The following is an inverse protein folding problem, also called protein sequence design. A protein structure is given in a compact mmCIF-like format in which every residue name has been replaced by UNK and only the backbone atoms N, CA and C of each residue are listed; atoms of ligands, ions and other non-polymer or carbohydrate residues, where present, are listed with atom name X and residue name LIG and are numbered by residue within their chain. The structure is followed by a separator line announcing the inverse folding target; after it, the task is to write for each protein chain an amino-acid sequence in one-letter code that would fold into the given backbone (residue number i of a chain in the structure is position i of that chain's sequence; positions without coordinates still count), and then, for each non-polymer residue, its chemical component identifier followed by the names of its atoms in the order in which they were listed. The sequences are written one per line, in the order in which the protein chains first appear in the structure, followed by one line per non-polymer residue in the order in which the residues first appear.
data_IF_274063764173
#
_entry.id   IF_274063764173
#
_cell.length_a   1.000
_cell.length_b   1.000
_cell.length_c   1.000
_cell.angle_alpha   90.00
_cell.angle_beta   90.00
_cell.angle_gamma   90.00
#
_symmetry.space_group_name_H-M   'P 1'
#
loop_
_entity.id
_entity.type
_entity.pdbx_description
1 polymer ?
#
# COMPACT_ATOMS: atom_id res chain seq x y z
N UNK A 1 -14.69 12.31 21.20
CA UNK A 1 -13.71 12.08 19.76
C UNK A 1 -14.58 10.60 19.35
N UNK A 2 -15.41 10.74 18.85
CA UNK A 2 -16.14 9.11 17.87
C UNK A 2 -15.04 8.50 17.27
N UNK A 3 -14.66 7.80 18.11
CA UNK A 3 -13.69 6.32 16.99
C UNK A 3 -14.50 5.94 16.18
N UNK A 4 -14.29 6.32 15.05
CA UNK A 4 -15.07 5.89 13.59
C UNK A 4 -14.36 4.25 13.72
N UNK A 5 -15.29 3.18 13.78
CA UNK A 5 -14.59 1.71 13.47
C UNK A 5 -14.59 1.68 12.01
N UNK A 6 -13.19 1.52 12.00
CA UNK A 6 -13.23 0.80 10.83
C UNK A 6 -12.64 -0.80 10.63
N UNK A 7 -13.28 -1.25 9.68
CA UNK A 7 -13.38 -2.75 9.82
C UNK A 7 -11.41 -3.07 9.38
N UNK A 8 -10.90 -3.70 9.98
CA UNK A 8 -9.35 -4.10 9.56
C UNK A 8 -9.64 -5.51 8.69
N UNK A 9 -9.09 -5.74 7.83
CA UNK A 9 -8.93 -7.04 7.33
C UNK A 9 -8.10 -7.98 7.52
N UNK A 10 -7.60 -9.18 7.81
CA UNK A 10 -5.96 -9.49 8.17
C UNK A 10 -5.24 -9.36 7.27
N UNK A 11 -4.12 -9.15 7.78
CA UNK A 11 -2.52 -9.18 6.83
C UNK A 11 -2.55 -10.72 6.19
N UNK A 12 -2.72 -10.58 4.63
CA UNK A 12 -2.30 -11.41 3.73
C UNK A 12 -0.85 -12.03 3.54
N UNK A 13 -0.12 -12.01 4.53
CA UNK A 13 1.17 -12.56 4.56
C UNK A 13 1.62 -13.29 5.86
N UNK A 14 2.60 -14.04 5.90
CA UNK A 14 3.03 -14.67 7.10
C UNK A 14 3.73 -13.77 8.05
N UNK A 15 3.53 -14.48 9.58
CA UNK A 15 4.55 -12.99 11.03
C UNK A 15 5.79 -13.30 10.34
N UNK A 16 6.66 -12.61 9.52
CA UNK A 16 7.75 -12.54 9.56
C UNK A 16 8.65 -11.77 10.71
N UNK A 17 9.60 -12.85 11.45
CA UNK A 17 10.34 -12.41 12.45
C UNK A 17 11.35 -11.23 12.20
N UNK A 18 11.92 -10.81 10.66
CA UNK A 18 12.47 -9.79 10.24
C UNK A 18 12.18 -8.54 9.62
N UNK A 19 10.85 -8.29 9.50
CA UNK A 19 9.99 -7.33 9.39
C UNK A 19 9.50 -6.62 10.26
N UNK A 20 9.17 -5.06 10.49
CA UNK A 20 8.55 -4.47 11.14
C UNK A 20 7.31 -3.64 10.93
N UNK A 21 6.31 -4.50 11.52
CA UNK A 21 4.79 -4.47 11.40
C UNK A 21 4.55 -2.92 12.07
N UNK A 22 4.13 -2.49 10.85
CA UNK A 22 3.23 -1.47 11.05
C UNK A 22 1.72 -1.07 10.59
N UNK A 23 1.19 0.05 11.19
CA UNK A 23 -0.69 0.41 11.02
C UNK A 23 -0.64 1.87 10.88
N UNK A 24 -1.15 1.86 9.78
CA UNK A 24 -1.41 3.71 9.45
C UNK A 24 -2.80 4.27 10.03
N UNK A 25 -3.58 3.38 10.68
CA UNK A 25 -4.32 4.12 11.18
C UNK A 25 -5.43 5.47 11.17
N UNK A 26 -6.57 5.24 10.30
CA UNK A 26 -7.62 6.63 11.29
C UNK A 26 -6.75 7.20 9.65
N UNK A 27 -6.00 6.60 7.97
CA UNK A 27 -6.34 7.56 7.65
C UNK A 27 -7.13 6.53 6.19
N UNK A 28 -8.11 6.97 5.64
CA UNK A 28 -9.09 6.21 4.79
C UNK A 28 -8.76 6.99 3.05
N UNK A 29 -8.65 8.18 3.19
CA UNK A 29 -8.46 9.04 1.84
C UNK A 29 -7.24 9.14 1.16
N UNK A 30 -7.13 7.86 0.05
CA UNK A 30 -5.21 8.19 -0.57
C UNK A 30 -5.77 8.71 -1.69
N UNK A 31 -4.41 9.81 -2.05
CA UNK A 31 -4.36 10.10 -3.05
C UNK A 31 -3.22 9.58 -3.79
N UNK A 32 -2.04 9.40 -3.06
CA UNK A 32 -0.73 8.76 -3.83
C UNK A 32 -0.32 7.35 -3.29
N UNK A 33 0.09 6.32 -3.69
CA UNK A 33 0.16 5.33 -3.92
C UNK A 33 2.14 5.63 -3.98
N UNK A 34 3.11 5.33 -3.46
CA UNK A 34 4.42 5.20 -3.74
C UNK A 34 5.28 3.57 -3.61
N UNK A 35 5.50 2.93 -4.37
CA UNK A 35 5.97 1.55 -4.77
C UNK A 35 7.30 1.45 -5.14
N UNK A 36 8.17 0.85 -4.44
CA UNK A 36 9.73 0.44 -5.01
C UNK A 36 9.42 -1.18 -5.07
N UNK A 37 10.12 -1.56 -6.12
CA UNK A 37 9.89 -2.99 -6.23
C UNK A 37 11.03 -3.63 -7.29
N UNK A 38 11.33 -5.01 -7.19
CA UNK A 38 12.38 -5.42 -7.96
C UNK A 38 11.54 -6.79 -8.72
N UNK A 39 12.05 -7.61 -9.38
CA UNK A 39 11.91 -9.04 -9.65
C UNK A 39 11.60 -9.84 -8.39
N UNK A 40 10.20 -10.25 -8.59
CA UNK A 40 9.42 -10.94 -7.99
C UNK A 40 9.57 -10.38 -6.14
N UNK A 41 9.74 -9.01 -5.83
CA UNK A 41 9.34 -8.50 -4.63
C UNK A 41 9.00 -7.09 -4.69
N UNK A 42 8.10 -6.61 -3.58
CA UNK A 42 7.53 -5.52 -3.39
C UNK A 42 8.44 -4.73 -1.98
N UNK A 43 9.35 -4.20 -2.27
CA UNK A 43 10.24 -3.34 -1.10
C UNK A 43 10.21 -2.55 -0.69
N UNK A 44 8.64 -1.74 -0.69
CA UNK A 44 8.53 -0.34 0.16
C UNK A 44 7.49 0.00 -0.30
N UNK A 45 6.32 0.40 0.27
CA UNK A 45 4.74 1.24 0.02
C UNK A 45 5.23 2.62 0.62
N UNK A 46 4.98 3.81 0.79
CA UNK A 46 4.42 4.80 0.94
C UNK A 46 3.06 5.83 0.59
N UNK A 47 2.44 6.28 1.74
CA UNK A 47 1.10 6.68 1.31
C UNK A 47 0.88 8.18 1.34
N UNK A 48 0.14 8.99 0.32
CA UNK A 48 0.25 10.49 0.56
C UNK A 48 -1.66 10.53 0.63
N UNK A 49 -2.17 10.91 2.08
CA UNK A 49 -3.40 10.90 2.52
C UNK A 49 -3.74 12.39 2.36
N UNK A 50 -5.06 12.47 2.23
CA UNK A 50 -5.79 13.97 2.55
C UNK A 50 -7.06 13.93 3.46
N UNK A 51 -6.22 14.90 4.40
CA UNK A 51 -7.05 15.01 5.57
C UNK A 51 -8.99 15.50 5.35
N UNK A 52 -9.26 16.25 6.54
CA UNK A 52 -10.52 16.59 6.53
C UNK A 52 -10.68 18.10 6.13
N UNK A 53 -9.58 18.75 6.43
CA UNK A 53 -9.18 20.10 5.79
C UNK A 53 -9.12 20.27 4.22
N UNK A 54 -8.54 18.91 3.49
CA UNK A 54 -7.69 18.72 2.59
C UNK A 54 -6.30 19.24 2.16
N UNK A 55 -5.65 18.77 3.61
CA UNK A 55 -4.21 19.05 3.31
C UNK A 55 -3.42 17.19 2.96
N UNK A 56 -2.50 17.55 2.27
CA UNK A 56 -2.03 16.43 1.99
C UNK A 56 -0.62 16.14 2.99
N UNK A 57 -0.78 15.00 3.70
CA UNK A 57 -0.43 14.02 5.03
C UNK A 57 0.57 12.64 4.10
N UNK A 58 2.36 12.63 4.21
CA UNK A 58 2.76 11.85 3.82
C UNK A 58 2.93 10.66 4.73
N UNK A 59 2.53 9.55 4.87
CA UNK A 59 3.01 7.99 5.75
C UNK A 59 4.97 8.41 6.23
N UNK A 60 4.95 7.07 6.90
CA UNK A 60 6.43 6.66 7.09
C UNK A 60 6.35 5.93 5.60
N UNK A 61 7.52 5.66 5.48
CA UNK A 61 7.98 4.84 4.32
C UNK A 61 8.07 3.44 5.01
N UNK A 62 7.45 2.09 4.79
CA UNK A 62 6.88 1.06 4.66
C UNK A 62 7.96 0.11 4.39
N UNK A 63 8.82 -0.53 4.71
CA UNK A 63 10.37 -0.97 4.21
C UNK A 63 11.33 -0.17 3.58
N UNK A 64 11.94 -0.76 2.51
CA UNK A 64 13.46 0.17 2.39
C UNK A 64 13.25 0.19 0.18
N UNK A 65 13.09 1.81 -0.03
CA UNK A 65 13.38 1.87 -1.07
C UNK A 65 14.55 1.49 -1.87
N UNK A 66 14.84 0.19 -1.72
CA UNK A 66 16.24 -0.59 -2.48
C UNK A 66 15.68 -1.04 -3.36
N UNK A 67 14.84 -0.87 -4.27
CA UNK A 67 14.36 -1.98 -4.97
C UNK A 67 14.61 -0.91 -6.17
N UNK A 68 15.03 -1.79 -7.68
CA UNK A 68 15.31 -1.65 -8.93
C UNK A 68 14.29 -0.34 -9.91
N UNK A 69 12.83 -0.53 -9.51
CA UNK A 69 11.84 -0.13 -9.93
C UNK A 69 11.00 0.55 -9.08
N UNK A 70 11.00 1.85 -9.26
CA UNK A 70 9.65 2.55 -8.60
C UNK A 70 8.42 3.39 -9.62
N UNK A 71 7.40 3.48 -9.09
CA UNK A 71 6.46 3.79 -9.57
C UNK A 71 5.69 4.88 -8.34
N UNK A 72 4.91 5.61 -9.20
CA UNK A 72 3.82 6.36 -8.17
C UNK A 72 2.16 6.23 -8.91
N UNK A 73 1.43 5.60 -8.18
CA UNK A 73 -0.23 6.07 -8.48
C UNK A 73 -0.52 6.84 -8.03
N UNK A 74 -0.84 7.92 -8.69
CA UNK A 74 -1.55 8.98 -8.58
C UNK A 74 -3.26 8.81 -9.22
N UNK A 75 -4.06 8.76 -8.03
CA UNK A 75 -5.39 8.90 -8.24
C UNK A 75 -6.16 10.12 -7.91
N UNK A 76 -7.05 9.84 -9.33
CA UNK A 76 -7.89 11.04 -9.13
C UNK A 76 -8.60 11.59 -8.37
N UNK A 77 -8.21 11.85 -6.83
CA UNK A 77 -9.32 11.91 -5.84
C UNK A 77 -9.63 13.55 -6.29
N UNK A 78 -11.65 13.21 -5.88
CA UNK A 78 -12.14 11.87 -4.99
C UNK A 78 -12.85 10.89 -5.93
N UNK A 79 -12.62 11.10 -7.18
CA UNK A 79 -13.53 10.73 -7.86
C UNK A 79 -13.25 9.09 -8.51
N UNK A 80 -11.53 8.84 -8.15
CA UNK A 80 -11.06 7.80 -8.45
C UNK A 80 -10.38 7.50 -6.95
N UNK A 81 -10.89 5.74 -6.40
CA UNK A 81 -10.34 5.52 -5.26
C UNK A 81 -10.56 3.78 -5.42
N UNK A 82 -9.89 3.44 -4.12
CA UNK A 82 -9.47 1.68 -4.65
C UNK A 82 -10.26 1.30 -4.03
N UNK A 83 -10.36 -0.33 -5.01
CA UNK A 83 -12.22 -0.77 -4.28
C UNK A 83 -11.42 -1.97 -4.49
N UNK A 84 -10.16 -2.59 -4.49
CA UNK A 84 -9.20 -3.85 -4.23
C UNK A 84 -7.73 -3.19 -4.16
N UNK A 85 -7.60 -4.34 -4.16
CA UNK A 85 -6.18 -4.88 -4.13
C UNK A 85 -5.81 -6.23 -4.11
N UNK A 86 -4.93 -6.93 -5.12
CA UNK A 86 -4.58 -8.43 -5.52
C UNK A 86 -3.03 -8.33 -5.92
N UNK A 87 -2.26 -9.46 -5.91
CA UNK A 87 -1.31 -9.86 -5.78
C UNK A 87 -0.55 -11.27 -5.56
N UNK A 88 0.76 -11.70 -5.37
CA UNK A 88 1.05 -13.11 -4.52
C UNK A 88 1.87 -12.59 -4.15
N UNK A 89 2.18 -13.52 -3.30
CA UNK A 89 2.92 -13.65 -2.35
C UNK A 89 3.92 -15.74 -2.41
N UNK A 90 5.22 -14.97 -1.93
CA UNK A 90 5.70 -16.82 -2.06
C UNK A 90 6.01 -16.63 -0.61
N UNK A 91 4.98 -17.31 -0.19
CA UNK A 91 5.14 -18.45 1.09
C UNK A 91 6.57 -19.05 1.58
N UNK A 92 7.29 -18.70 1.84
CA UNK A 92 8.85 -18.92 2.09
C UNK A 92 8.98 -18.40 3.03
N UNK A 93 10.25 -18.82 4.09
CA UNK A 93 10.77 -18.04 5.19
C UNK A 93 11.91 -17.36 4.89
N UNK A 94 12.22 -15.72 4.72
CA UNK A 94 11.16 -15.12 4.99
C UNK A 94 10.25 -15.16 3.78
N UNK A 95 8.91 -14.61 4.24
CA UNK A 95 7.56 -14.92 3.27
C UNK A 95 7.90 -13.14 2.63
N UNK A 96 7.69 -13.30 1.37
CA UNK A 96 7.49 -11.88 0.37
C UNK A 96 6.56 -11.36 -0.16
N UNK A 97 5.67 -10.42 -0.21
CA UNK A 97 4.63 -9.82 -1.49
C UNK A 97 5.61 -10.31 -2.90
N UNK A 98 5.38 -11.03 -3.51
CA UNK A 98 6.05 -11.16 -5.01
C UNK A 98 5.69 -10.32 -6.34
N UNK A 99 4.09 -10.03 -5.78
CA UNK A 99 3.54 -9.25 -7.23
C UNK A 99 2.11 -8.15 -6.15
N UNK A 100 2.12 -6.76 -6.82
CA UNK A 100 0.88 -6.29 -6.18
C UNK A 100 -0.01 -5.29 -7.51
N UNK A 101 -1.06 -5.23 -7.21
CA UNK A 101 -1.99 -4.57 -7.66
C UNK A 101 -3.18 -3.80 -7.18
N UNK A 102 -3.20 -2.71 -7.59
CA UNK A 102 -3.68 -1.45 -7.08
C UNK A 102 -5.52 -2.03 -8.17
N UNK A 103 -6.65 -1.57 -7.10
CA UNK A 103 -7.57 -1.83 -8.25
C UNK A 103 -8.44 -0.64 -7.41
N UNK A 104 -8.87 0.00 -8.57
CA UNK A 104 -9.66 1.20 -8.87
C UNK A 104 -11.27 0.99 -9.31
N UNK A 105 -12.29 1.68 -9.04
CA UNK A 105 -13.34 2.05 -9.99
C UNK A 105 -13.27 2.59 -11.15
N UNK A 106 -11.73 3.23 -11.25
CA UNK A 106 -11.71 3.18 -12.93
C UNK A 106 -10.09 2.73 -13.54
N UNK A 107 -9.62 2.09 -13.35
CA UNK A 107 -8.34 1.29 -13.88
C UNK A 107 -7.81 0.53 -12.69
N UNK A 108 -7.22 -0.35 -13.00
CA UNK A 108 -6.26 -1.55 -12.53
C UNK A 108 -4.68 -0.67 -13.05
N UNK A 109 -4.14 -1.00 -11.91
CA UNK A 109 -2.36 -0.50 -12.07
C UNK A 109 -0.93 -1.29 -11.04
N UNK A 110 -0.91 -2.13 -12.05
CA UNK A 110 0.16 -3.18 -11.73
C UNK A 110 -0.34 -4.17 -12.49
N UNK A 111 0.39 -5.43 -12.84
CA UNK A 111 0.97 -6.20 -11.60
C UNK A 111 2.13 -5.18 -11.51
N UNK A 112 2.82 -4.60 -10.60
CA UNK A 112 3.79 -4.58 -10.29
C UNK A 112 4.46 -5.70 -9.39
N UNK A 113 6.09 -6.39 -9.92
CA UNK A 113 6.64 -7.57 -9.90
C UNK A 113 7.93 -7.38 -10.90
#
# INVERSE_FOLDING_TARGET
MNSSSIIKVEAAGTRSIAGKSWDEKGHSKIKEIYISYEDNMINSLQFQYVDENGSLNLSELHGKSTGQRFNIIELNYPTEYITGVSGWRHDSNPSRIISLSIITNKATYGPFA
#
